data_IF_277775170327
#
_entry.id   IF_277775170327
#
_cell.length_a   1.000
_cell.length_b   1.000
_cell.length_c   1.000
_cell.angle_alpha   90.00
_cell.angle_beta   90.00
_cell.angle_gamma   90.00
#
_symmetry.space_group_name_H-M   'P 1'
#
loop_
_entity.id
_entity.type
_entity.pdbx_description
1 polymer ?
#
# COMPACT_ATOMS: atom_id res chain seq x y z
N UNK A 1 9.50 -4.76 -3.53
CA UNK A 1 8.42 -3.74 -3.74
C UNK A 1 7.94 -3.45 -2.58
N UNK A 2 8.17 -2.20 -1.96
CA UNK A 2 8.10 -1.83 -0.23
C UNK A 2 6.39 -1.03 -0.45
N UNK A 3 5.66 -1.27 -1.54
CA UNK A 3 4.76 -0.43 -1.75
C UNK A 3 3.44 -1.21 -1.64
N UNK A 4 3.73 -3.11 -1.89
CA UNK A 4 3.33 -3.62 -2.51
C UNK A 4 3.30 -4.55 -1.41
N UNK A 5 4.27 -4.59 -0.44
CA UNK A 5 4.09 -4.88 0.53
C UNK A 5 3.72 -4.39 1.85
N UNK A 6 3.92 -3.51 1.83
CA UNK A 6 2.84 -2.39 2.89
C UNK A 6 1.40 -2.44 2.19
N UNK A 7 1.00 -2.53 1.57
CA UNK A 7 -0.27 -2.75 1.51
C UNK A 7 -0.91 -4.31 1.17
N UNK A 8 0.27 -5.13 1.33
CA UNK A 8 -0.50 -6.85 1.84
C UNK A 8 -0.62 -7.05 2.99
N UNK A 9 0.71 -6.08 3.73
CA UNK A 9 0.81 -6.37 5.40
C UNK A 9 -0.61 -5.93 6.38
N UNK A 10 -0.89 -4.68 5.58
CA UNK A 10 -2.20 -3.83 6.02
C UNK A 10 -3.57 -4.83 5.97
N UNK A 11 -3.82 -5.11 4.27
CA UNK A 11 -4.70 -6.05 4.46
C UNK A 11 -4.85 -7.62 4.95
N UNK A 12 -3.46 -8.06 5.58
CA UNK A 12 -3.52 -8.72 6.03
C UNK A 12 -3.81 -8.70 7.43
N UNK A 13 -3.17 -7.58 8.11
CA UNK A 13 -3.39 -7.50 9.82
C UNK A 13 -4.77 -6.57 9.94
N UNK A 14 -5.31 -6.02 9.25
CA UNK A 14 -6.04 -4.66 9.99
C UNK A 14 -7.54 -5.73 9.35
N UNK A 15 -7.52 -6.12 7.62
CA UNK A 15 -9.13 -6.72 7.51
C UNK A 15 -9.10 -8.20 6.87
N UNK A 16 -7.82 -8.87 7.94
CA UNK A 16 -7.99 -10.39 7.62
C UNK A 16 -7.58 -11.27 6.49
N UNK A 17 -7.72 -10.65 5.08
CA UNK A 17 -7.18 -10.95 3.80
C UNK A 17 -6.17 -11.32 3.86
N UNK A 18 -6.07 -12.58 2.92
CA UNK A 18 -4.92 -13.30 2.01
C UNK A 18 -4.42 -12.60 1.27
N UNK A 19 -3.88 -12.76 1.11
CA UNK A 19 -2.95 -11.47 -0.23
C UNK A 19 -1.49 -12.12 -1.06
N UNK A 20 -1.92 -12.14 -2.07
CA UNK A 20 -0.40 -12.25 -3.28
C UNK A 20 -0.52 -10.83 -4.09
N UNK A 21 0.32 -10.49 -3.86
CA UNK A 21 0.90 -9.01 -4.64
C UNK A 21 1.27 -9.75 -6.46
N UNK A 22 1.36 -8.78 -7.37
CA UNK A 22 1.93 -8.88 -8.44
C UNK A 22 1.67 -7.62 -9.05
N UNK A 23 2.76 -7.08 -9.76
CA UNK A 23 3.06 -6.37 -10.43
C UNK A 23 2.22 -5.93 -11.78
N UNK A 24 1.73 -4.73 -12.20
CA UNK A 24 0.28 -4.47 -12.65
C UNK A 24 0.77 -4.60 -14.35
N UNK A 25 2.27 -4.45 -14.46
CA UNK A 25 2.61 -4.53 -16.01
C UNK A 25 2.96 -6.33 -16.30
N UNK A 26 3.52 -6.78 -15.60
CA UNK A 26 3.89 -8.33 -15.52
C UNK A 26 2.23 -8.95 -15.65
N UNK A 27 1.35 -8.68 -15.43
CA UNK A 27 -0.14 -9.02 -15.38
C UNK A 27 -0.53 -8.80 -16.89
N UNK A 28 -0.52 -7.22 -16.64
CA UNK A 28 -1.31 -6.81 -18.06
C UNK A 28 -0.24 -7.49 -19.53
N UNK A 29 0.83 -7.63 -19.12
CA UNK A 29 1.31 -8.52 -20.11
C UNK A 29 1.51 -10.11 -20.72
N UNK A 30 0.17 -10.84 -19.65
CA UNK A 30 -0.13 -12.15 -19.34
C UNK A 30 -1.92 -12.12 -20.70
N UNK A 31 -1.46 -12.58 -21.51
CA UNK A 31 -2.75 -13.19 -22.64
C UNK A 31 -3.56 -13.23 -21.69
N UNK A 32 -3.10 -14.32 -21.29
CA UNK A 32 -4.48 -15.39 -20.08
C UNK A 32 -3.99 -14.89 -18.34
N UNK A 33 -5.06 -14.75 -17.84
CA UNK A 33 -4.78 -14.37 -16.77
C UNK A 33 -4.52 -16.18 -15.84
N UNK A 34 -3.42 -15.76 -15.35
CA UNK A 34 -2.73 -16.22 -14.36
C UNK A 34 -3.37 -17.51 -13.38
N UNK A 35 -3.72 -18.36 -12.73
CA UNK A 35 -4.19 -19.00 -11.64
C UNK A 35 -4.39 -18.06 -10.28
N UNK A 36 -3.46 -16.98 -9.79
CA UNK A 36 -3.95 -16.08 -8.79
C UNK A 36 -5.30 -15.09 -8.90
N UNK A 37 -5.07 -14.75 -10.23
CA UNK A 37 -6.75 -13.51 -10.75
C UNK A 37 -7.80 -14.37 -10.62
N UNK A 38 -7.00 -15.73 -11.05
CA UNK A 38 -8.69 -16.26 -11.15
C UNK A 38 -9.22 -16.81 -9.77
N UNK A 39 -8.33 -17.28 -8.51
CA UNK A 39 -8.49 -17.24 -7.74
C UNK A 39 -9.01 -16.15 -6.40
N UNK A 40 -8.65 -15.27 -7.44
CA UNK A 40 -8.46 -13.70 -6.14
C UNK A 40 -10.34 -13.77 -5.34
N UNK A 41 -10.72 -13.33 -4.81
CA UNK A 41 -12.00 -12.64 -5.00
C UNK A 41 -11.92 -11.02 -4.94
N UNK A 42 -11.00 -10.28 -4.95
CA UNK A 42 -11.07 -9.20 -5.06
C UNK A 42 -9.89 -8.84 -5.55
N UNK A 43 -9.82 -7.78 -6.66
CA UNK A 43 -8.29 -6.74 -6.87
C UNK A 43 -8.41 -5.65 -6.32
N UNK A 44 -7.45 -5.27 -5.34
CA UNK A 44 -6.89 -3.93 -4.22
C UNK A 44 -5.87 -3.51 -5.43
N UNK A 45 -6.13 -2.15 -5.73
CA UNK A 45 -4.96 -1.79 -6.79
C UNK A 45 -4.87 0.11 -6.02
N UNK A 46 -3.76 1.04 -6.19
CA UNK A 46 -4.22 2.10 -5.90
C UNK A 46 -4.61 2.62 -6.99
N UNK A 47 -4.98 4.49 -6.83
CA UNK A 47 -5.74 5.13 -8.31
C UNK A 47 -4.72 5.13 -9.04
N UNK A 48 -3.79 5.39 -9.00
CA UNK A 48 -2.34 5.22 -10.25
C UNK A 48 -2.77 4.16 -11.06
N UNK A 49 -2.78 2.29 -10.72
CA UNK A 49 -3.54 1.66 -11.44
C UNK A 49 -4.74 1.54 -11.77
N UNK A 50 -5.43 2.34 -11.36
CA UNK A 50 -7.19 2.18 -11.26
C UNK A 50 -7.73 1.81 -12.97
N UNK A 51 -7.39 2.36 -13.94
CA UNK A 51 -8.06 2.31 -15.20
C UNK A 51 -7.60 0.73 -15.62
N UNK A 52 -6.18 0.52 -15.24
CA UNK A 52 -5.38 -0.49 -16.16
C UNK A 52 -6.16 -2.05 -15.17
N UNK A 53 -6.21 -1.85 -14.11
CA UNK A 53 -7.04 -2.88 -12.95
C UNK A 53 -8.20 -3.09 -13.22
N UNK A 54 -8.97 -2.06 -13.65
CA UNK A 54 -10.61 -1.88 -13.88
C UNK A 54 -10.74 -3.17 -15.06
N UNK A 55 -10.25 -3.04 -15.85
CA UNK A 55 -10.47 -3.28 -17.39
C UNK A 55 -10.02 -5.09 -17.10
N UNK A 56 -9.09 -5.34 -16.22
CA UNK A 56 -8.21 -6.74 -15.97
C UNK A 56 -9.35 -7.19 -15.14
N UNK A 57 -9.91 -6.54 -13.97
CA UNK A 57 -11.00 -6.74 -13.47
C UNK A 57 -12.15 -7.46 -14.04
N UNK A 58 -12.65 -6.40 -15.04
CA UNK A 58 -14.10 -6.98 -16.20
C UNK A 58 -13.64 -7.96 -17.08
N UNK A 59 -12.09 -8.35 -17.14
CA UNK A 59 -12.02 -9.47 -17.96
C UNK A 59 -12.07 -10.72 -17.27
N UNK A 60 -11.98 -10.51 -15.74
CA UNK A 60 -11.73 -12.14 -15.08
C UNK A 60 -13.17 -12.12 -14.62
N UNK A 61 -14.21 -11.29 -14.38
CA UNK A 61 -15.64 -11.19 -14.01
C UNK A 61 -15.05 -11.05 -12.09
N UNK A 62 -14.14 -10.26 -11.64
CA UNK A 62 -13.74 -10.00 -10.22
C UNK A 62 -14.10 -8.66 -9.36
N UNK A 63 -14.56 -8.24 -8.65
CA UNK A 63 -14.41 -7.23 -8.22
C UNK A 63 -13.40 -6.81 -7.94
N UNK A 64 -13.22 -4.78 -7.82
CA UNK A 64 -11.99 -4.50 -8.13
C UNK A 64 -12.30 -3.15 -6.72
N UNK A 65 -11.30 -2.27 -6.24
CA UNK A 65 -10.96 -1.20 -5.11
C UNK A 65 -9.58 -0.51 -5.99
N UNK A 66 -10.03 0.62 -6.12
CA UNK A 66 -9.17 1.62 -5.78
C UNK A 66 -8.76 2.31 -4.74
N UNK A 67 -7.66 2.33 -4.04
CA UNK A 67 -7.22 2.99 -2.78
C UNK A 67 -6.07 3.91 -3.02
N UNK A 68 -6.86 4.84 -2.37
CA UNK A 68 -6.28 6.04 -1.74
C UNK A 68 -4.59 5.51 -1.02
N UNK A 69 -3.49 5.86 -0.85
CA UNK A 69 -2.41 5.85 0.28
C UNK A 69 -3.18 7.48 0.65
N UNK A 70 -2.55 7.42 2.43
CA UNK A 70 -3.01 8.09 2.88
C UNK A 70 -2.31 9.89 2.59
N UNK A 71 -2.94 10.96 2.54
CA UNK A 71 -3.01 12.04 1.70
C UNK A 71 -2.57 13.29 2.57
N UNK A 72 -2.73 12.89 4.20
CA UNK A 72 -2.56 13.88 5.24
C UNK A 72 -0.74 13.65 5.39
N UNK A 73 -0.25 12.36 5.47
CA UNK A 73 0.82 11.97 5.48
C UNK A 73 1.89 13.08 3.81
N UNK A 74 1.22 12.89 3.48
CA UNK A 74 1.94 14.04 2.00
C UNK A 74 1.67 15.66 2.39
N UNK A 75 0.51 15.53 2.87
CA UNK A 75 0.74 17.65 3.47
C UNK A 75 1.09 17.88 3.78
N UNK A 76 1.38 16.48 5.21
CA UNK A 76 2.65 16.66 6.46
C UNK A 76 4.07 17.19 5.50
N UNK A 77 4.56 16.00 5.16
CA UNK A 77 5.52 16.08 4.17
C UNK A 77 6.15 17.74 3.50
N UNK A 78 5.18 17.75 2.61
CA UNK A 78 4.87 19.22 1.89
C UNK A 78 4.67 20.00 3.05
N UNK A 79 4.76 19.86 4.31
CA UNK A 79 5.06 20.56 5.28
C UNK A 79 6.18 21.18 5.88
N UNK A 80 6.96 20.17 5.76
CA UNK A 80 7.85 19.85 6.73
C UNK A 80 9.28 20.19 5.49
N UNK A 81 8.79 20.02 4.41
CA UNK A 81 10.08 20.35 3.03
C UNK A 81 10.49 21.85 3.05
N UNK A 82 8.69 22.76 3.68
CA UNK A 82 9.36 24.02 3.65
C UNK A 82 9.73 24.75 4.76
N UNK A 83 10.17 23.80 5.70
CA UNK A 83 11.14 24.38 6.75
C UNK A 83 12.57 23.21 7.13
N UNK A 84 12.74 22.52 6.60
CA UNK A 84 13.25 21.50 7.11
C UNK A 84 13.86 20.24 5.68
N UNK A 85 15.02 19.14 5.44
CA UNK A 85 14.98 18.79 5.37
C UNK A 85 14.62 17.29 5.72
N UNK A 86 13.63 16.33 4.55
CA UNK A 86 13.61 15.30 4.79
C UNK A 86 13.15 14.15 4.03
N UNK A 87 13.99 13.18 5.25
CA UNK A 87 14.71 12.08 5.20
C UNK A 87 13.79 10.57 4.41
N UNK A 88 13.31 9.71 3.22
CA UNK A 88 12.84 8.63 3.34
C UNK A 88 14.14 7.24 3.00
N UNK A 89 13.96 6.07 4.03
CA UNK A 89 14.70 5.21 4.48
C UNK A 89 13.26 4.28 3.66
N UNK A 90 13.89 3.24 2.24
CA UNK A 90 12.93 2.38 2.02
C UNK A 90 14.19 1.39 1.42
N UNK A 91 13.60 0.39 0.78
CA UNK A 91 14.72 -0.78 0.34
C UNK A 91 14.36 -1.00 -1.32
N UNK A 92 13.14 -0.36 -2.11
CA UNK A 92 12.95 -0.67 -3.24
C UNK A 92 13.55 0.85 -4.09
N UNK A 93 14.49 0.36 -5.10
CA UNK A 93 15.53 1.95 -5.90
C UNK A 93 13.84 2.09 -6.55
N UNK A 94 13.27 1.43 -7.08
CA UNK A 94 11.61 1.51 -7.48
C UNK A 94 11.10 2.63 -7.35
N UNK A 95 10.32 2.35 -5.65
CA UNK A 95 10.17 2.78 -5.00
C UNK A 95 10.46 4.81 -4.49
N UNK A 96 12.06 4.39 -4.38
CA UNK A 96 12.73 5.79 -4.28
C UNK A 96 13.02 6.94 -5.24
N UNK A 97 12.25 6.56 -6.78
CA UNK A 97 12.64 7.50 -7.58
C UNK A 97 10.66 7.19 -7.81
N UNK A 98 10.05 6.61 -7.97
CA UNK A 98 8.49 7.04 -7.62
C UNK A 98 7.98 8.48 -6.70
N UNK A 99 8.51 8.04 -5.03
CA UNK A 99 8.55 9.34 -4.13
C UNK A 99 9.16 10.35 -4.93
N UNK A 100 10.34 10.45 -5.62
CA UNK A 100 10.70 12.21 -6.16
C UNK A 100 10.11 12.43 -7.17
N UNK A 101 9.28 11.73 -7.91
CA UNK A 101 8.22 11.92 -8.83
C UNK A 101 6.84 12.30 -8.58
N UNK A 102 7.04 11.92 -7.16
CA UNK A 102 5.14 12.73 -6.11
C UNK A 102 5.89 14.27 -5.68
N UNK A 103 6.84 14.01 -5.19
CA UNK A 103 7.54 15.35 -4.50
C UNK A 103 8.10 16.06 -5.27
N UNK A 104 8.54 16.61 -6.34
CA UNK A 104 8.88 16.75 -7.40
C UNK A 104 8.83 18.08 -7.92
N UNK A 105 7.72 18.31 -7.91
CA UNK A 105 6.81 19.78 -7.62
C UNK A 105 6.24 20.31 -6.36
N UNK A 106 6.64 19.91 -5.16
CA UNK A 106 6.50 20.27 -3.71
C UNK A 106 7.25 21.65 -3.65
N UNK A 107 6.74 22.22 -3.16
CA UNK A 107 7.86 23.45 -2.62
C UNK A 107 8.79 23.28 -1.56
N UNK A 108 10.35 23.21 -1.21
CA UNK A 108 10.94 22.33 -1.03
C UNK A 108 11.64 21.57 -1.04
N UNK A 109 11.30 20.94 -2.38
CA UNK A 109 11.55 19.09 -3.17
C UNK A 109 13.07 19.32 -3.19
N UNK A 110 14.23 20.45 -3.01
CA UNK A 110 15.67 20.03 -2.87
C UNK A 110 15.59 19.52 -1.67
N UNK A 111 15.04 19.78 -0.43
CA UNK A 111 15.77 18.97 0.47
C UNK A 111 14.64 17.65 0.57
N UNK A 112 14.14 17.30 -0.14
CA UNK A 112 13.76 15.90 -0.08
C UNK A 112 14.58 14.72 -0.82
N UNK A 113 14.85 13.79 0.38
CA UNK A 113 16.12 12.75 0.59
C UNK A 113 15.35 11.41 0.03
N UNK A 114 15.71 10.53 -0.46
CA UNK A 114 15.12 9.12 -0.63
C UNK A 114 16.52 8.26 -0.38
N UNK A 115 16.81 7.30 0.44
CA UNK A 115 17.75 6.30 0.81
C UNK A 115 17.41 5.00 0.74
N UNK A 116 18.09 4.23 -0.34
CA UNK A 116 17.79 2.75 -0.82
C UNK A 116 18.23 2.07 0.62
N UNK A 117 18.08 1.16 1.40
CA UNK A 117 18.80 0.11 2.13
C UNK A 117 19.94 -0.55 1.38
N UNK A 118 20.85 -0.72 1.69
CA UNK A 118 21.98 -1.69 1.10
C UNK A 118 22.29 -0.84 0.01
N UNK A 119 22.39 0.23 -0.34
CA UNK A 119 22.73 0.92 -1.26
C UNK A 119 23.27 2.16 -0.93
N UNK A 120 22.60 2.69 -0.13
CA UNK A 120 22.58 4.28 0.47
C UNK A 120 23.48 4.16 1.98
N UNK A 121 24.16 5.16 2.48
CA UNK A 121 24.40 5.02 3.44
C UNK A 121 23.40 5.88 4.54
N UNK A 122 22.88 5.03 5.51
CA UNK A 122 21.47 5.87 6.37
C UNK A 122 22.57 6.65 7.90
N UNK A 123 23.58 6.26 7.53
CA UNK A 123 24.24 6.95 8.41
C UNK A 123 24.45 8.60 8.41
N UNK A 124 24.24 9.43 7.27
CA UNK A 124 24.32 10.53 6.48
C UNK A 124 23.13 11.34 6.85
N UNK A 125 22.26 10.76 7.78
CA UNK A 125 20.88 11.48 8.15
C UNK A 125 21.13 12.40 9.50
N UNK A 126 20.89 13.48 9.29
CA UNK A 126 21.05 14.34 10.63
C UNK A 126 20.17 13.90 11.37
N UNK A 127 21.10 14.15 13.33
CA UNK A 127 20.19 14.10 14.07
C UNK A 127 18.60 14.54 14.33
N UNK A 128 18.24 15.92 13.47
CA UNK A 128 17.15 16.71 13.66
C UNK A 128 16.38 16.67 12.84
N UNK A 129 16.74 15.97 11.69
CA UNK A 129 16.19 15.38 10.84
C UNK A 129 14.90 14.75 10.84
N UNK A 130 13.32 14.91 10.28
CA UNK A 130 12.59 14.14 9.95
C UNK A 130 12.57 12.87 8.91
N UNK A 131 12.36 11.80 9.62
CA UNK A 131 12.58 10.25 8.76
C UNK A 131 11.78 9.36 9.00
N UNK A 132 11.15 9.21 7.97
CA UNK A 132 10.00 8.43 7.06
C UNK A 132 11.20 6.93 7.03
N UNK A 133 10.81 5.57 7.49
CA UNK A 133 11.12 4.42 7.64
C UNK A 133 10.58 3.50 7.11
N UNK A 134 10.42 3.27 5.78
CA UNK A 134 9.06 1.73 5.40
C UNK A 134 9.05 0.70 6.30
N UNK A 135 8.27 -0.17 6.89
CA UNK A 135 8.43 -0.91 7.37
C UNK A 135 9.37 -2.50 7.00
N UNK A 136 9.12 -2.19 5.57
CA UNK A 136 9.89 -3.13 5.23
C UNK A 136 11.91 -3.21 5.35
N UNK A 137 12.17 -1.81 5.07
CA UNK A 137 13.30 -0.84 5.79
C UNK A 137 14.15 -0.87 7.63
N UNK A 138 12.65 -0.71 8.04
CA UNK A 138 12.88 -0.77 9.31
C UNK A 138 13.08 -2.38 10.18
N UNK A 139 12.93 -3.20 9.42
CA UNK A 139 13.30 -4.88 9.34
C UNK A 139 14.11 -5.38 9.00
N UNK A 140 15.21 -4.18 8.53
CA UNK A 140 16.62 -4.20 8.11
C UNK A 140 17.64 -3.13 8.30
N UNK A 141 17.10 -1.85 9.24
CA UNK A 141 17.60 -1.09 10.23
C UNK A 141 18.21 -1.52 11.87
N UNK A 142 20.02 -1.95 11.37
CA UNK A 142 20.00 -2.84 12.76
C UNK A 142 20.49 -0.91 13.86
N UNK A 143 19.81 -0.02 13.42
CA UNK A 143 20.46 1.20 14.64
C UNK A 143 19.02 2.04 15.22
N UNK A 144 19.38 1.70 16.14
CA UNK A 144 17.87 1.95 17.06
C UNK A 144 17.99 3.62 17.39
N UNK A 145 19.30 4.16 16.95
CA UNK A 145 19.17 5.87 17.43
C UNK A 145 18.05 6.15 15.83
N UNK A 146 17.91 5.64 15.22
CA UNK A 146 17.07 6.13 13.87
C UNK A 146 16.19 5.62 14.19
N UNK A 147 16.08 4.06 14.34
CA UNK A 147 14.21 3.26 14.75
C UNK A 147 13.65 4.40 16.09
N UNK A 148 14.12 5.13 16.97
CA UNK A 148 13.49 5.97 18.15
C UNK A 148 13.23 7.29 17.50
N UNK A 149 13.41 7.89 16.15
CA UNK A 149 13.67 9.01 15.56
C UNK A 149 12.27 8.97 14.92
N UNK A 150 12.10 7.96 13.87
CA UNK A 150 11.21 7.52 12.96
C UNK A 150 9.48 7.85 13.20
N UNK A 151 8.91 9.00 12.30
CA UNK A 151 7.44 9.07 12.39
C UNK A 151 6.57 7.81 12.94
N UNK A 152 5.76 7.81 13.30
CA UNK A 152 5.12 7.01 13.63
C UNK A 152 4.68 6.03 11.90
N UNK A 153 4.30 4.39 12.15
CA UNK A 153 4.18 3.49 11.15
C UNK A 153 2.95 4.46 10.60
N UNK A 154 2.40 4.65 9.75
CA UNK A 154 0.94 5.21 9.65
C UNK A 154 0.51 4.55 8.82
N UNK A 155 -0.85 4.00 8.83
CA UNK A 155 -1.86 2.91 7.72
C UNK A 155 -1.67 3.16 6.72
N UNK A 156 -1.28 2.30 5.50
CA UNK A 156 -0.85 2.80 4.31
C UNK A 156 -2.34 3.22 3.38
N UNK A 157 -3.31 2.81 3.95
CA UNK A 157 -5.01 3.39 3.36
C UNK A 157 -5.16 4.83 4.11
N UNK A 158 -5.64 5.66 3.19
CA UNK A 158 -6.49 6.75 3.35
C UNK A 158 -7.61 5.73 4.32
N UNK A 159 -8.57 6.82 5.33
CA UNK A 159 -9.79 6.80 5.74
C UNK A 159 -10.66 6.21 5.35
N UNK A 160 -10.82 7.25 3.74
CA UNK A 160 -12.08 6.73 2.73
C UNK A 160 -11.63 4.98 2.80
N UNK A 161 -10.69 4.77 2.06
CA UNK A 161 -9.84 3.81 1.56
C UNK A 161 -10.25 2.67 2.28
N UNK A 162 -10.27 2.83 4.11
CA UNK A 162 -10.47 2.23 4.76
C UNK A 162 -11.90 1.61 5.06
N UNK A 163 -13.22 2.58 4.95
CA UNK A 163 -14.30 2.37 4.89
C UNK A 163 -14.43 1.85 3.65
N UNK A 164 -13.94 2.00 2.58
CA UNK A 164 -14.76 1.33 1.60
C UNK A 164 -14.36 -0.33 1.57
N UNK A 165 -13.24 -0.67 1.90
CA UNK A 165 -12.04 -2.08 2.03
C UNK A 165 -13.83 -2.65 2.88
N UNK A 166 -13.57 -2.55 4.13
CA UNK A 166 -14.50 -2.50 4.81
C UNK A 166 -15.92 -2.93 4.68
N UNK A 167 -16.57 -2.09 3.70
CA UNK A 167 -17.81 -2.16 3.36
C UNK A 167 -18.04 -3.16 2.18
N UNK A 168 -17.15 -3.41 1.27
CA UNK A 168 -16.66 -4.78 0.76
C UNK A 168 -17.22 -5.81 1.61
N UNK A 169 -15.71 -6.00 2.60
CA UNK A 169 -16.63 -7.13 3.38
C UNK A 169 -17.26 -7.32 4.29
N UNK A 170 -18.42 -6.47 4.19
CA UNK A 170 -19.42 -6.36 4.98
C UNK A 170 -20.68 -6.71 3.92
N UNK A 171 -20.82 -6.22 3.07
CA UNK A 171 -21.59 -6.76 1.70
C UNK A 171 -21.75 -7.92 1.61
N UNK A 172 -20.03 -8.67 1.20
CA UNK A 172 -19.52 -9.84 1.29
C UNK A 172 -20.27 -10.68 1.76
N UNK A 173 -19.88 -10.69 2.98
CA UNK A 173 -20.26 -11.08 4.25
C UNK A 173 -21.86 -11.47 4.38
N UNK A 174 -22.92 -10.26 4.67
CA UNK A 174 -23.98 -10.10 4.48
C UNK A 174 -24.77 -10.66 3.41
N UNK A 175 -23.88 -10.63 2.10
CA UNK A 175 -24.65 -11.62 0.73
C UNK A 175 -24.95 -13.08 1.27
N UNK A 176 -23.95 -13.68 2.18
CA UNK A 176 -23.96 -14.86 1.90
C UNK A 176 -24.81 -15.35 3.61
N UNK A 177 -24.77 -14.59 3.95
CA UNK A 177 -25.80 -14.55 5.38
C UNK A 177 -27.56 -15.50 4.98
N UNK A 178 -28.11 -14.84 4.10
CA UNK A 178 -29.10 -15.38 3.75
C UNK A 178 -29.15 -16.82 2.88
N UNK A 179 -27.91 -17.42 2.15
CA UNK A 179 -27.74 -18.88 1.66
C UNK A 179 -27.75 -19.72 2.68
N UNK A 180 -26.71 -19.73 4.10
CA UNK A 180 -26.76 -20.75 4.94
C UNK A 180 -28.20 -20.38 5.95
N UNK A 181 -28.99 -20.10 6.35
CA UNK A 181 -29.82 -19.91 6.79
C UNK A 181 -31.35 -20.89 5.73
N UNK A 182 -31.06 -20.53 5.20
CA UNK A 182 -31.81 -21.68 3.90
C UNK A 182 -31.13 -23.13 3.87
N UNK A 183 -29.89 -23.18 4.05
CA UNK A 183 -29.04 -24.54 4.17
C UNK A 183 -29.28 -25.30 5.13
N UNK A 184 -29.93 -24.56 6.46
CA UNK A 184 -29.97 -24.80 7.73
C UNK A 184 -31.72 -25.90 7.54
N UNK A 185 -31.97 -25.14 7.30
CA UNK A 185 -34.02 -24.97 7.18
C UNK A 185 -34.23 -26.38 6.06
N UNK A 186 -33.40 -26.48 5.36
CA UNK A 186 -33.95 -28.00 4.01
C UNK A 186 -33.06 -29.19 4.22
N UNK A 187 -32.33 -29.34 5.85
CA UNK A 187 -31.95 -30.49 6.46
C UNK A 187 -32.32 -31.32 7.32
N UNK A 188 -34.05 -30.55 7.58
CA UNK A 188 -35.06 -31.48 8.39
C UNK A 188 -36.27 -31.52 7.88
N UNK A 189 -36.21 -32.49 6.85
CA UNK A 189 -37.64 -33.26 6.45
C UNK A 189 -36.83 -34.60 6.19
#
# INVERSE_FOLDING_TARGET
DDQLGALSAEMRSDYGFETDSANVDELLAERTPGDKLKRAAILVTTHFHAGEVKELAARVGRPWIAVSLRTDIYAEIARLLRSSAVYFVVVDARFEKKLHRIFESVSGAAGFHALVIGRDDVTVIPDDAPVYITRAARARVDDDSLLQRVLPEDRVFSQESAREILSLVITSNVAVLPERERAVDGSAA
#
